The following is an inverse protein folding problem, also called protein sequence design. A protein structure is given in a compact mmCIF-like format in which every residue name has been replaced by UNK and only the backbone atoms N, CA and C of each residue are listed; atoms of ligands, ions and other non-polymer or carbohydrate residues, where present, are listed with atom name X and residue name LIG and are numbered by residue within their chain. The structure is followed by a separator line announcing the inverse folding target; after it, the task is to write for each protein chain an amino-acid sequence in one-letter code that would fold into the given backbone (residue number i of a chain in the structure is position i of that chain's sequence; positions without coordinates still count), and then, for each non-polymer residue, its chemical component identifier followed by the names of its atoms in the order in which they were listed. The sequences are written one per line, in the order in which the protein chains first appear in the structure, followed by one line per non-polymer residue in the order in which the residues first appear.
data_IF_808972358866
#
_entry.id   IF_808972358866
#
_cell.length_a   1.000
_cell.length_b   1.000
_cell.length_c   1.000
_cell.angle_alpha   90.00
_cell.angle_beta   90.00
_cell.angle_gamma   90.00
#
_symmetry.space_group_name_H-M   'P 1'
#
loop_
_entity.id
_entity.type
_entity.pdbx_description
1 polymer ?
#
# COMPACT_ATOMS: atom_id res chain seq x y z
N UNK A 1 -2.21 -8.90 15.03
CA UNK A 1 -0.72 -9.19 14.52
C UNK A 1 -0.22 -10.70 14.40
N UNK A 2 -0.05 -11.31 15.20
CA UNK A 2 0.44 -12.10 15.80
C UNK A 2 0.50 -13.35 14.63
N UNK A 3 -1.44 -13.55 14.65
CA UNK A 3 -1.93 -14.58 13.69
C UNK A 3 -1.87 -14.32 12.51
N UNK A 4 -1.39 -13.02 11.98
CA UNK A 4 -1.18 -12.44 10.96
C UNK A 4 -0.16 -12.91 10.02
N UNK A 5 1.14 -12.86 10.84
CA UNK A 5 2.57 -12.57 10.49
C UNK A 5 2.22 -14.35 10.35
N UNK A 6 2.07 -15.57 11.46
CA UNK A 6 1.97 -16.35 11.22
C UNK A 6 1.49 -17.37 10.34
N UNK A 7 -0.10 -16.78 9.45
CA UNK A 7 -0.23 -16.98 8.48
C UNK A 7 0.18 -16.40 7.08
N UNK A 8 1.29 -15.77 6.84
CA UNK A 8 1.81 -15.38 6.31
C UNK A 8 2.77 -15.93 6.00
N UNK A 9 3.88 -16.30 7.25
CA UNK A 9 5.18 -16.73 7.25
C UNK A 9 5.14 -18.22 6.96
N UNK A 10 4.07 -18.96 6.99
CA UNK A 10 3.68 -20.47 6.33
C UNK A 10 3.44 -20.75 5.25
N UNK A 11 3.49 -19.35 4.23
CA UNK A 11 3.66 -19.50 2.89
C UNK A 11 4.45 -18.99 2.35
N UNK A 12 4.99 -17.41 2.93
CA UNK A 12 5.83 -16.39 1.99
C UNK A 12 7.27 -15.87 2.94
N UNK A 13 8.16 -15.51 2.57
CA UNK A 13 9.35 -14.58 2.87
C UNK A 13 8.84 -13.56 3.67
N UNK A 14 9.37 -13.27 4.38
CA UNK A 14 8.62 -12.44 5.27
C UNK A 14 10.63 -11.49 6.03
N UNK A 15 10.43 -10.42 5.25
CA UNK A 15 11.87 -10.11 5.77
C UNK A 15 12.02 -8.35 6.19
N UNK A 16 12.25 -7.81 7.15
CA UNK A 16 12.33 -6.42 7.51
C UNK A 16 13.27 -5.84 7.31
N UNK A 17 12.83 -4.12 6.83
CA UNK A 17 13.86 -3.26 6.53
C UNK A 17 13.77 -2.20 6.70
N UNK A 18 14.77 -1.22 7.00
CA UNK A 18 14.31 0.52 7.24
C UNK A 18 13.85 0.66 5.59
N UNK A 19 13.09 1.74 5.76
CA UNK A 19 12.63 2.95 4.65
C UNK A 19 13.84 2.85 3.53
N UNK A 20 15.08 3.42 4.02
CA UNK A 20 16.19 3.75 3.12
C UNK A 20 16.98 2.61 2.37
N UNK A 21 16.57 1.34 2.80
CA UNK A 21 17.50 0.35 2.51
C UNK A 21 16.47 -0.60 1.08
N UNK A 22 14.97 0.07 1.08
CA UNK A 22 14.44 -0.14 0.05
C UNK A 22 14.56 -0.19 -1.34
N UNK A 23 15.76 1.39 -1.50
CA UNK A 23 16.34 1.47 -2.42
C UNK A 23 16.95 0.47 -3.50
N UNK A 24 17.82 -0.16 -2.89
CA UNK A 24 18.68 -0.91 -2.69
C UNK A 24 17.94 -2.32 -3.57
N UNK A 25 16.73 -2.81 -3.04
CA UNK A 25 15.99 -3.72 -3.41
C UNK A 25 14.85 -3.85 -4.72
N UNK A 26 14.51 -2.96 -5.10
CA UNK A 26 13.34 -2.55 -5.57
C UNK A 26 13.69 -1.46 -6.80
N UNK A 27 13.30 -1.43 -8.22
CA UNK A 27 13.53 -0.88 -9.14
C UNK A 27 12.25 0.55 -9.30
N UNK A 28 11.03 -0.29 -8.75
CA UNK A 28 9.70 0.75 -8.87
C UNK A 28 8.99 0.44 -8.08
N UNK A 29 8.25 1.35 -7.77
CA UNK A 29 6.99 1.05 -6.31
C UNK A 29 5.82 1.75 -7.35
N UNK A 30 4.90 0.38 -7.33
CA UNK A 30 3.88 1.00 -7.52
C UNK A 30 2.66 1.46 -6.47
N UNK A 31 2.41 2.80 -6.79
CA UNK A 31 1.54 3.44 -5.90
C UNK A 31 0.07 3.30 -6.49
N UNK A 32 -1.10 3.02 -5.44
CA UNK A 32 -2.40 2.69 -6.50
C UNK A 32 -3.30 3.57 -4.83
N UNK A 33 -4.16 4.68 -5.42
CA UNK A 33 -4.74 5.70 -4.80
C UNK A 33 -6.25 5.65 -5.26
N UNK A 34 -7.29 5.45 -3.98
CA UNK A 34 -8.64 5.67 -4.64
C UNK A 34 -9.21 6.99 -3.48
N UNK A 35 -9.71 7.99 -4.13
CA UNK A 35 -10.72 8.68 -2.89
C UNK A 35 -12.27 8.76 -4.22
N UNK A 36 -13.39 8.24 -2.85
CA UNK A 36 -14.88 8.27 -3.06
C UNK A 36 -15.54 9.69 -3.36
N UNK A 37 -16.37 10.22 -4.01
CA UNK A 37 -16.90 11.02 -4.51
C UNK A 37 -17.56 11.50 -2.87
N UNK A 38 -18.32 10.78 -2.40
CA UNK A 38 -18.83 11.10 -1.43
C UNK A 38 -18.12 11.13 -0.17
N UNK A 39 -16.97 11.06 0.12
CA UNK A 39 -16.38 11.34 1.28
C UNK A 39 -15.91 12.94 1.01
N UNK A 40 -15.92 13.78 0.15
CA UNK A 40 -16.26 14.93 -0.01
C UNK A 40 -16.80 15.91 0.88
N UNK A 41 -18.20 15.09 0.71
CA UNK A 41 -19.12 15.84 1.79
C UNK A 41 -19.03 15.68 3.49
N UNK A 42 -17.84 15.07 3.72
CA UNK A 42 -17.62 15.02 5.23
C UNK A 42 -16.72 15.89 5.80
N UNK A 43 -16.06 16.27 4.91
CA UNK A 43 -15.10 17.25 4.88
C UNK A 43 -15.18 18.76 5.66
N UNK A 44 -15.37 19.18 6.57
CA UNK A 44 -15.86 20.30 7.20
C UNK A 44 -15.32 21.28 6.72
N UNK A 45 -15.01 21.81 5.04
CA UNK A 45 -14.79 22.74 4.38
C UNK A 45 -15.57 22.71 2.83
N UNK A 46 -16.11 21.04 2.83
CA UNK A 46 -16.66 20.64 1.47
C UNK A 46 -17.75 20.98 0.93
N UNK A 47 -18.27 22.00 1.48
CA UNK A 47 -19.42 22.94 1.03
C UNK A 47 -19.16 23.48 0.07
N UNK A 48 -17.28 24.44 0.06
CA UNK A 48 -17.30 25.43 -0.80
C UNK A 48 -15.79 24.96 -2.08
N UNK A 49 -15.63 23.70 -2.14
CA UNK A 49 -15.56 23.25 -3.35
C UNK A 49 -16.05 22.68 -4.32
N UNK A 50 -15.85 23.51 -5.63
CA UNK A 50 -16.22 22.61 -6.80
C UNK A 50 -16.37 21.29 -7.25
N UNK A 51 -16.94 21.06 -6.90
CA UNK A 51 -17.16 18.70 -7.10
C UNK A 51 -16.79 18.79 -8.44
N UNK A 52 -16.38 19.69 -9.37
CA UNK A 52 -15.47 19.40 -10.25
C UNK A 52 -14.69 19.25 -10.71
N UNK A 53 -13.72 20.13 -9.45
CA UNK A 53 -12.27 20.26 -9.31
C UNK A 53 -11.93 19.36 -8.59
N UNK A 54 -12.04 18.56 -8.18
CA UNK A 54 -12.27 16.70 -7.50
C UNK A 54 -12.27 15.78 -8.51
N UNK A 55 -13.00 16.43 -9.89
CA UNK A 55 -12.73 14.95 -10.51
C UNK A 55 -11.60 15.61 -11.85
N UNK A 56 -10.85 16.47 -11.59
CA UNK A 56 -10.06 16.74 -12.20
C UNK A 56 -8.49 16.61 -11.61
N UNK A 57 -8.65 16.69 -10.21
CA UNK A 57 -7.71 16.36 -8.71
C UNK A 57 -7.49 14.56 -9.14
N UNK A 58 -6.21 14.50 -9.04
CA UNK A 58 -5.67 12.89 -8.85
C UNK A 58 -6.63 12.31 -7.72
N UNK A 59 -6.70 11.07 -7.29
CA UNK A 59 -7.22 10.30 -6.05
C UNK A 59 -5.84 10.60 -4.64
N UNK A 60 -4.45 10.42 -5.24
CA UNK A 60 -3.60 11.38 -4.42
C UNK A 60 -3.56 12.56 -3.92
N UNK A 61 -3.80 13.96 -4.98
CA UNK A 61 -4.19 15.13 -4.21
C UNK A 61 -5.58 15.05 -3.26
N UNK A 62 -6.80 14.31 -3.64
CA UNK A 62 -8.15 14.35 -2.91
C UNK A 62 -7.78 13.86 -1.00
N UNK A 63 -6.74 12.92 -1.85
CA UNK A 63 -6.21 12.37 0.05
C UNK A 63 -5.21 12.81 0.57
N UNK A 64 -4.70 14.09 -0.38
CA UNK A 64 -3.56 15.14 0.89
C UNK A 64 -2.15 14.43 0.35
N UNK A 65 -1.88 14.15 -0.66
CA UNK A 65 -0.44 13.52 -1.30
C UNK A 65 -0.43 13.96 -2.68
N UNK A 66 0.45 14.90 -2.23
CA UNK A 66 1.54 15.82 -3.39
C UNK A 66 2.34 14.85 -4.39
N UNK A 67 1.87 14.29 -5.25
CA UNK A 67 3.12 13.87 -6.43
C UNK A 67 3.49 14.78 -6.96
N UNK A 68 5.00 15.01 -7.00
CA UNK A 68 5.83 15.89 -7.29
C UNK A 68 5.61 15.82 -8.96
N UNK A 69 5.56 14.51 -9.55
CA UNK A 69 5.45 14.47 -10.90
C UNK A 69 3.80 13.96 -11.28
N UNK A 70 3.22 15.18 -11.40
CA UNK A 70 1.31 14.52 -11.46
C UNK A 70 1.47 13.71 -12.86
N UNK A 71 2.34 14.24 -14.25
CA UNK A 71 2.07 13.66 -15.40
C UNK A 71 2.23 12.34 -15.86
N UNK A 72 2.78 11.28 -14.48
CA UNK A 72 2.58 9.90 -14.70
C UNK A 72 1.47 9.34 -14.18
N UNK A 73 1.02 9.80 -13.43
CA UNK A 73 -0.16 9.61 -12.88
C UNK A 73 -1.51 8.82 -13.76
N UNK A 74 -1.49 7.73 -14.00
CA UNK A 74 -2.97 7.03 -14.37
C UNK A 74 -3.69 6.95 -13.63
N UNK A 75 -4.88 7.75 -14.01
CA UNK A 75 -6.54 8.53 -13.82
C UNK A 75 -7.27 7.30 -14.26
N UNK A 76 -7.88 6.70 -13.48
CA UNK A 76 -9.69 6.16 -13.64
C UNK A 76 -10.26 6.81 -12.75
N UNK A 77 -11.85 6.47 -13.40
CA UNK A 77 -13.09 6.47 -13.10
C UNK A 77 -14.08 5.27 -12.59
N UNK A 78 -14.12 5.27 -11.50
CA UNK A 78 -15.26 3.56 -11.38
C UNK A 78 -16.56 4.00 -10.90
N UNK A 79 -17.44 3.73 -11.73
CA UNK A 79 -18.76 4.14 -11.41
C UNK A 79 -19.16 3.08 -10.96
N UNK A 80 -19.53 3.22 -9.30
CA UNK A 80 -20.14 1.90 -8.24
C UNK A 80 -21.40 2.26 -7.88
N UNK A 81 -22.65 1.48 -8.92
CA UNK A 81 -24.38 2.13 -8.55
C UNK A 81 -24.33 3.34 -8.62
N UNK A 82 -24.61 4.45 -7.27
CA UNK A 82 -24.79 5.67 -7.41
C UNK A 82 -23.54 6.46 -7.08
N UNK A 83 -22.49 5.76 -6.74
CA UNK A 83 -21.24 6.26 -6.19
C UNK A 83 -19.98 6.14 -7.05
N UNK A 84 -19.29 7.30 -6.98
CA UNK A 84 -18.35 7.54 -8.14
C UNK A 84 -16.31 7.21 -7.32
N UNK A 85 -15.89 6.71 -7.75
CA UNK A 85 -14.60 6.08 -7.12
C UNK A 85 -13.70 6.69 -8.30
N UNK A 86 -12.70 7.75 -7.59
CA UNK A 86 -11.17 8.24 -8.22
C UNK A 86 -10.62 7.28 -7.76
N UNK A 87 -9.49 6.75 -8.93
CA UNK A 87 -8.95 5.86 -8.79
C UNK A 87 -7.29 6.60 -9.69
N UNK A 88 -6.18 6.26 -8.99
CA UNK A 88 -5.19 6.28 -9.33
C UNK A 88 -3.95 5.41 -9.24
N UNK A 89 -3.14 5.83 -10.51
CA UNK A 89 -2.00 4.37 -10.48
C UNK A 89 -0.83 5.50 -10.84
N UNK A 90 0.44 4.86 -9.94
CA UNK A 90 1.72 5.79 -10.07
C UNK A 90 2.68 4.44 -9.58
N UNK A 91 3.27 4.42 -10.97
CA UNK A 91 4.71 3.89 -10.88
C UNK A 91 5.94 4.73 -10.66
N UNK A 92 7.01 4.79 -9.57
CA UNK A 92 7.69 5.53 -9.54
C UNK A 92 8.88 5.16 -9.23
N UNK A 93 10.18 5.02 -9.69
CA UNK A 93 11.66 4.70 -9.67
C UNK A 93 11.82 5.39 -8.10
N UNK A 94 12.62 4.56 -7.34
CA UNK A 94 12.80 4.88 -5.70
C UNK A 94 13.18 5.95 -5.52
N UNK A 95 14.14 7.19 -6.36
CA UNK A 95 14.88 8.02 -6.46
C UNK A 95 14.10 9.10 -6.08
N UNK A 96 12.31 8.90 -6.39
CA UNK A 96 11.77 10.23 -6.88
C UNK A 96 10.61 9.51 -5.48
N UNK A 97 11.03 8.56 -4.49
CA UNK A 97 9.96 8.32 -3.60
C UNK A 97 10.79 8.48 -2.00
N UNK A 98 12.07 8.48 -2.11
CA UNK A 98 12.97 9.06 -1.10
C UNK A 98 12.57 10.35 0.16
N UNK A 99 11.88 11.23 -0.38
CA UNK A 99 11.30 12.51 0.47
C UNK A 99 10.00 12.66 0.46
N UNK A 100 8.95 11.39 -0.23
CA UNK A 100 8.05 11.25 0.53
C UNK A 100 7.11 10.30 1.13
N UNK A 101 8.00 9.02 1.54
CA UNK A 101 7.55 7.73 2.32
C UNK A 101 6.49 8.43 3.60
N UNK A 102 6.90 9.91 4.29
CA UNK A 102 6.49 9.59 5.70
C UNK A 102 5.08 10.10 5.74
N UNK A 103 4.35 10.97 4.76
CA UNK A 103 2.66 10.48 4.90
C UNK A 103 2.29 9.29 4.69
N UNK A 104 2.58 8.16 4.32
CA UNK A 104 1.85 7.03 3.52
C UNK A 104 1.34 6.15 4.85
N UNK A 105 2.35 5.98 5.78
CA UNK A 105 1.59 5.43 6.99
C UNK A 105 0.79 5.49 7.59
N UNK A 106 0.18 6.82 7.60
CA UNK A 106 -0.93 7.09 7.99
C UNK A 106 -2.53 7.33 7.17
N UNK A 107 -2.28 6.72 5.80
CA UNK A 107 -3.56 7.07 4.80
C UNK A 107 -4.35 5.98 4.46
N UNK A 108 -5.35 5.78 4.74
CA UNK A 108 -6.49 4.96 4.79
C UNK A 108 -7.21 4.55 2.92
N UNK A 109 -6.66 5.02 1.90
CA UNK A 109 -7.14 4.81 1.06
C UNK A 109 -5.69 4.21 -0.37
N UNK A 110 -4.61 3.58 0.35
CA UNK A 110 -3.36 3.98 -0.32
C UNK A 110 -3.02 2.91 -0.29
N UNK A 111 -2.10 1.68 -1.55
CA UNK A 111 -1.31 0.77 -1.42
C UNK A 111 -0.40 1.22 -2.07
N UNK A 112 0.55 0.21 -1.86
CA UNK A 112 2.11 0.15 -2.03
C UNK A 112 2.31 -1.20 -2.88
N UNK A 113 2.89 -1.53 -3.70
CA UNK A 113 3.97 -2.41 -4.31
C UNK A 113 4.75 -2.75 -4.80
N UNK A 114 5.87 -3.48 -4.75
CA UNK A 114 7.10 -3.11 -4.97
C UNK A 114 7.67 -4.46 -6.71
N UNK A 115 7.98 -3.68 -7.11
CA UNK A 115 8.22 -4.45 -8.32
C UNK A 115 9.43 -4.54 -8.27
N UNK A 116 10.00 -6.31 -8.02
CA UNK A 116 11.27 -6.73 -8.44
C UNK A 116 12.00 -6.39 -9.62
N UNK A 117 13.74 -6.67 -9.46
CA UNK A 117 14.10 -6.04 -11.10
C UNK A 117 14.22 -6.97 -11.74
N UNK A 118 14.27 -6.44 -12.66
CA UNK A 118 14.11 -7.92 -14.47
C UNK A 118 12.93 -8.16 -14.68
N UNK A 119 11.83 -8.24 -14.06
CA UNK A 119 10.37 -8.92 -14.19
C UNK A 119 9.84 -8.16 -15.60
N UNK A 120 9.29 -8.69 -17.03
CA UNK A 120 8.73 -8.35 -17.56
C UNK A 120 7.34 -7.25 -17.69
N UNK A 121 7.08 -5.88 -18.17
CA UNK A 121 6.13 -5.26 -17.93
C UNK A 121 4.77 -5.82 -18.21
N UNK A 122 4.09 -6.76 -17.66
CA UNK A 122 2.79 -6.60 -17.71
C UNK A 122 1.82 -6.45 -17.06
N UNK A 123 2.19 -5.02 -16.84
CA UNK A 123 1.64 -4.08 -15.77
C UNK A 123 -0.02 -4.11 -16.18
N UNK A 124 -0.42 -4.13 -17.13
CA UNK A 124 -2.08 -4.53 -17.13
C UNK A 124 -2.43 -5.35 -16.37
N UNK A 125 -2.36 -6.61 -16.30
CA UNK A 125 -2.90 -7.47 -15.26
C UNK A 125 -3.05 -7.35 -13.67
N UNK A 126 -1.53 -6.78 -13.55
CA UNK A 126 -1.74 -5.83 -12.17
C UNK A 126 -2.65 -4.67 -11.72
N UNK A 127 -2.78 -3.82 -12.82
CA UNK A 127 -4.13 -2.61 -13.18
C UNK A 127 -5.20 -3.26 -12.94
N UNK A 128 -5.64 -4.55 -13.68
CA UNK A 128 -6.91 -4.90 -13.47
C UNK A 128 -7.41 -5.37 -12.45
N UNK A 129 -6.55 -6.40 -11.59
CA UNK A 129 -6.77 -6.99 -10.57
C UNK A 129 -7.06 -5.72 -9.04
N UNK A 130 -5.72 -4.67 -9.64
CA UNK A 130 -6.09 -3.43 -8.50
C UNK A 130 -7.28 -2.87 -8.62
N UNK A 131 -8.07 -2.57 -9.46
CA UNK A 131 -9.18 -2.28 -10.32
C UNK A 131 -10.03 -3.07 -9.33
N UNK A 132 -10.40 -4.73 -9.45
CA UNK A 132 -11.37 -5.37 -8.96
C UNK A 132 -11.18 -5.23 -7.76
N UNK A 133 -9.98 -5.16 -7.15
CA UNK A 133 -9.92 -5.12 -5.26
C UNK A 133 -10.56 -3.48 -5.05
N UNK A 134 -10.17 -2.43 -5.50
CA UNK A 134 -11.34 -1.51 -5.34
C UNK A 134 -12.76 -1.39 -4.99
N UNK A 135 -12.85 -2.30 -5.66
CA UNK A 135 -14.38 -2.23 -6.54
C UNK A 135 -15.16 -3.78 -5.00
N UNK A 136 -14.09 -4.49 -4.99
CA UNK A 136 -14.79 -5.46 -4.16
C UNK A 136 -14.56 -4.73 -2.62
N UNK A 137 -13.77 -4.03 -2.15
CA UNK A 137 -13.44 -2.99 -0.78
C UNK A 137 -14.43 -2.40 -0.47
N UNK A 138 -15.40 -1.93 -1.96
CA UNK A 138 -16.43 -1.34 -1.31
C UNK A 138 -17.79 -2.19 -1.73
N UNK A 139 -17.70 -3.37 -1.86
CA UNK A 139 -18.34 -4.75 -1.80
C UNK A 139 -18.31 -5.18 -0.45
N UNK A 140 -18.26 -4.57 0.48
CA UNK A 140 -17.94 -4.97 2.01
C UNK A 140 -16.85 -6.44 2.66
N UNK A 141 -15.65 -6.64 1.25
CA UNK A 141 -14.85 -7.48 1.60
C UNK A 141 -14.46 -6.75 2.82
N UNK A 142 -14.26 -7.19 4.30
CA UNK A 142 -13.05 -6.43 5.10
C UNK A 142 -13.12 -7.62 5.95
N UNK A 143 -11.63 -7.45 6.05
CA UNK A 143 -10.95 -8.08 7.14
C UNK A 143 -9.89 -9.10 6.75
N UNK A 144 -9.15 -9.73 7.80
CA UNK A 144 -7.53 -10.35 7.51
C UNK A 144 -7.26 -11.20 6.74
N UNK A 145 -8.72 -11.92 5.85
CA UNK A 145 -8.64 -13.44 5.21
C UNK A 145 -8.81 -12.12 3.93
N UNK A 146 -9.72 -11.34 3.59
CA UNK A 146 -9.52 -10.40 2.20
C UNK A 146 -7.83 -10.06 2.31
N UNK A 147 -7.42 -9.55 3.24
CA UNK A 147 -5.63 -8.85 3.13
C UNK A 147 -4.83 -10.01 2.76
N UNK A 148 -5.17 -11.20 3.14
CA UNK A 148 -4.77 -12.46 2.90
C UNK A 148 -4.41 -12.76 1.50
N UNK A 149 -5.82 -12.42 0.88
CA UNK A 149 -6.14 -13.16 0.00
C UNK A 149 -5.57 -11.91 -1.43
N UNK A 150 -5.62 -10.78 -0.87
CA UNK A 150 -4.98 -9.41 -1.95
C UNK A 150 -3.36 -9.81 -1.72
N UNK A 151 -2.35 -10.15 -0.76
CA UNK A 151 -1.19 -10.46 -0.53
C UNK A 151 -0.99 -11.47 -1.71
N UNK A 152 -2.11 -12.53 -1.41
CA UNK A 152 -1.87 -14.24 -1.84
C UNK A 152 -1.68 -13.65 -3.73
N UNK A 153 -2.48 -12.75 -4.35
CA UNK A 153 -2.79 -12.48 -5.93
C UNK A 153 -1.31 -11.56 -5.96
N UNK A 154 -1.25 -10.35 -5.57
CA UNK A 154 -0.25 -9.74 -5.72
C UNK A 154 1.64 -10.75 -5.69
N UNK A 155 1.52 -11.58 -4.88
CA UNK A 155 2.73 -12.30 -5.08
C UNK A 155 2.47 -13.19 -6.29
N UNK A 156 1.38 -13.76 -5.95
CA UNK A 156 1.22 -14.72 -7.77
C UNK A 156 1.72 -13.93 -8.61
N UNK A 157 1.48 -12.51 -8.67
CA UNK A 157 2.11 -11.79 -10.01
C UNK A 157 3.32 -11.56 -10.05
N UNK A 158 4.48 -12.14 -9.20
CA UNK A 158 5.61 -11.79 -8.93
C UNK A 158 6.18 -10.36 -8.53
N UNK A 159 5.18 -10.05 -7.77
CA UNK A 159 5.47 -8.56 -6.72
C UNK A 159 5.63 -9.06 -5.65
N UNK A 160 6.32 -7.94 -4.68
CA UNK A 160 6.35 -8.18 -3.09
C UNK A 160 5.33 -7.06 -2.63
N UNK A 161 4.64 -7.46 -1.46
CA UNK A 161 3.73 -6.62 -0.75
C UNK A 161 4.70 -5.64 0.38
N UNK A 162 4.87 -4.44 0.15
CA UNK A 162 5.55 -3.79 1.74
C UNK A 162 4.11 -3.31 2.37
N UNK A 163 4.96 -3.47 3.84
CA UNK A 163 3.88 -3.22 5.13
C UNK A 163 4.71 -2.30 6.07
N UNK A 164 3.94 -1.19 5.88
CA UNK A 164 4.76 -0.03 6.73
C UNK A 164 4.59 -0.79 8.45
N UNK A 165 5.62 -0.70 8.97
CA UNK A 165 5.00 -1.09 10.61
C UNK A 165 5.71 0.34 11.46
N UNK A 166 5.30 1.04 12.83
CA UNK A 166 5.85 1.90 13.39
C UNK A 166 6.32 0.57 14.48
N UNK A 167 7.75 0.97 15.05
CA UNK A 167 8.25 0.44 16.44
C UNK A 167 7.76 1.41 17.49
N UNK A 168 7.77 0.55 18.86
CA UNK A 168 8.08 1.49 20.15
C UNK A 168 8.23 2.77 19.91
N UNK A 169 9.26 2.87 19.26
CA UNK A 169 10.09 4.27 19.31
C UNK A 169 9.15 4.80 18.04
N UNK A 170 8.10 4.71 17.44
CA UNK A 170 7.27 5.82 16.51
C UNK A 170 8.54 5.42 15.23
N UNK A 171 9.77 4.92 14.81
CA UNK A 171 10.05 5.29 14.15
C UNK A 171 9.21 3.76 12.82
N UNK A 172 9.22 4.57 11.76
CA UNK A 172 8.68 3.45 10.44
C UNK A 172 9.87 2.45 9.70
N UNK A 173 9.20 0.93 10.36
CA UNK A 173 10.18 -0.11 9.31
C UNK A 173 9.32 -0.79 8.02
N UNK A 174 9.91 -1.11 7.25
CA UNK A 174 8.95 -1.79 6.29
C UNK A 174 9.18 -3.49 6.51
N UNK A 175 8.26 -4.67 6.36
CA UNK A 175 7.98 -5.80 6.23
C UNK A 175 7.81 -6.47 4.88
N UNK A 176 8.33 -6.80 4.24
CA UNK A 176 8.72 -6.94 2.77
C UNK A 176 7.93 -8.49 2.65
N UNK A 177 6.71 -8.69 1.89
CA UNK A 177 6.25 -9.98 1.97
C UNK A 177 6.71 -10.45 0.13
N UNK A 178 6.98 -11.79 0.33
CA UNK A 178 8.01 -11.94 -1.02
C UNK A 178 7.40 -13.72 -1.20
N UNK A 179 7.95 -14.33 -2.63
CA UNK A 179 7.72 -15.35 -2.71
C UNK A 179 9.36 -16.00 -2.70
N UNK A 180 10.08 -14.83 -2.86
CA UNK A 180 11.91 -14.93 -2.68
C UNK A 180 12.55 -14.28 -0.83
N UNK A 181 13.57 -15.31 -0.70
CA UNK A 181 14.10 -14.52 0.15
C UNK A 181 14.63 -13.52 -0.55
N UNK A 182 15.38 -12.45 0.62
CA UNK A 182 15.82 -11.42 0.37
C UNK A 182 16.89 -10.88 1.34
N UNK A 183 18.10 -10.70 0.84
CA UNK A 183 19.74 -11.13 1.98
C UNK A 183 19.32 -10.06 2.77
N UNK A 184 18.54 -8.80 2.62
CA UNK A 184 18.93 -7.22 3.72
C UNK A 184 18.51 -7.41 4.43
N UNK A 185 17.97 -8.35 5.15
CA UNK A 185 16.94 -8.48 6.60
C UNK A 185 17.76 -8.10 7.78
N UNK A 186 17.16 -6.87 8.16
CA UNK A 186 17.35 -6.48 9.67
C UNK A 186 17.13 -7.66 10.73
N UNK A 187 18.28 -8.06 11.22
CA UNK A 187 18.09 -9.04 12.36
C UNK A 187 17.26 -8.25 13.68
N UNK A 188 15.38 -8.66 14.06
CA UNK A 188 15.23 -8.22 14.99
C UNK A 188 15.49 -8.91 15.74
N UNK A 189 16.67 -8.97 17.04
CA UNK A 189 17.08 -9.75 18.25
C UNK A 189 16.03 -9.72 19.30
N UNK A 190 15.81 -11.14 19.72
CA UNK A 190 15.87 -11.29 21.23
C UNK A 190 15.71 -13.03 21.43
N UNK A 191 16.85 -12.92 22.26
CA UNK A 191 17.71 -14.48 22.85
C UNK A 191 15.82 -15.01 23.20
N UNK A 192 16.00 -16.43 23.10
CA UNK A 192 14.88 -17.88 23.45
C UNK A 192 13.58 -17.22 23.38
N UNK A 193 12.53 -17.30 22.19
CA UNK A 193 12.10 -18.07 21.59
C UNK A 193 11.74 -18.12 20.55
N UNK A 194 12.72 -18.64 19.48
CA UNK A 194 13.22 -18.18 18.41
C UNK A 194 12.12 -18.31 17.05
N UNK A 195 11.51 -17.26 16.87
CA UNK A 195 10.83 -16.61 15.67
C UNK A 195 10.13 -14.65 15.73
N UNK A 196 9.52 -14.65 16.79
CA UNK A 196 8.98 -13.23 17.15
C UNK A 196 9.22 -12.80 18.69
N UNK A 197 10.29 -12.34 19.19
CA UNK A 197 10.63 -11.15 20.02
C UNK A 197 10.68 -10.11 19.10
N UNK A 198 9.54 -9.94 18.52
CA UNK A 198 9.50 -8.74 17.47
C UNK A 198 9.49 -7.59 18.45
N UNK A 199 10.37 -6.50 18.96
CA UNK A 199 10.59 -4.94 19.55
C UNK A 199 9.36 -4.52 19.33
N UNK A 200 8.52 -4.81 17.68
CA UNK A 200 6.69 -4.34 16.77
C UNK A 200 6.29 -4.98 17.58
N UNK A 201 5.28 -3.60 18.11
CA UNK A 201 4.04 -4.36 18.54
C UNK A 201 2.87 -3.52 17.99
N UNK A 202 2.78 -3.91 16.33
CA UNK A 202 1.94 -2.58 15.51
C UNK A 202 0.73 -3.92 15.88
N UNK A 203 -0.66 -2.45 16.20
CA UNK A 203 -1.88 -3.54 15.83
C UNK A 203 -2.27 -3.55 14.07
N UNK A 204 -3.48 -4.24 13.62
CA UNK A 204 -3.70 -4.23 12.36
C UNK A 204 -4.45 -3.08 11.68
N UNK A 205 -4.49 -2.30 12.67
CA UNK A 205 -4.80 -0.89 11.99
C UNK A 205 -3.70 -0.13 11.93
N UNK A 206 -2.57 -0.31 12.49
CA UNK A 206 -1.51 0.51 12.44
C UNK A 206 -0.62 0.16 11.19
N UNK A 207 -1.04 -0.61 10.18
CA UNK A 207 -0.49 -2.07 9.11
C UNK A 207 -0.92 -0.48 7.89
N UNK A 208 -0.07 0.16 7.18
CA UNK A 208 -0.39 0.77 5.46
C UNK A 208 -0.87 -0.55 4.47
N UNK A 209 -2.04 -0.13 4.67
CA UNK A 209 -2.98 -0.80 3.77
C UNK A 209 -4.24 -0.04 3.27
N UNK A 210 -5.25 -0.24 2.35
CA UNK A 210 -6.57 0.35 2.20
C UNK A 210 -7.11 0.13 3.95
N UNK A 211 -7.54 1.24 4.59
CA UNK A 211 -8.12 0.80 5.31
C UNK A 211 -9.63 1.30 5.57
N UNK A 212 -10.72 0.76 6.51
CA UNK A 212 -12.00 1.82 6.44
C UNK A 212 -12.11 2.45 7.46
N UNK A 213 -12.56 3.97 7.44
CA UNK A 213 -12.95 4.73 8.52
C UNK A 213 -13.69 4.11 9.22
#
# INVERSE_FOLDING_TARGET
MIDFLNKIETKYYCSFHNISDLEILFENFIFFAFFRHSEYYKIPYGDNINPKIIEYKSAFKNIGIEIRHPKTIIKKKLVLGREIVYFDFLKVPYEDISNNIYPLSNMNNIAIILKKNNIDDNDDTLFNFLEDEVIGYFSKKNGLSYFIDYIDKIISLNYSVPIFIKDLEENIKVMIISNKYINSNIEIHSFNNSRYNSIFKASFEDISYFRRY
#
